data_IF_809938262313
#
_entry.id   IF_809938262313
#
_cell.length_a   1.000
_cell.length_b   1.000
_cell.length_c   1.000
_cell.angle_alpha   90.00
_cell.angle_beta   90.00
_cell.angle_gamma   90.00
#
_symmetry.space_group_name_H-M   'P 1'
#
loop_
_entity.id
_entity.type
_entity.pdbx_description
1 polymer ?
#
# COMPACT_ATOMS: atom_id res chain seq x y z
N UNK A 1 16.72 22.47 50.45
CA UNK A 1 16.73 22.60 48.53
C UNK A 1 17.19 20.91 48.30
N UNK A 2 16.39 20.50 47.93
CA UNK A 2 17.14 18.99 47.53
C UNK A 2 16.54 19.29 45.48
N UNK A 3 17.47 19.15 44.27
CA UNK A 3 17.27 18.94 43.81
C UNK A 3 17.32 17.78 43.06
N UNK A 4 15.78 17.17 42.63
CA UNK A 4 15.57 15.85 42.28
C UNK A 4 15.26 15.98 40.70
N UNK A 5 16.31 16.15 40.18
CA UNK A 5 16.37 16.30 38.52
C UNK A 5 15.85 14.89 38.05
N UNK A 6 14.57 14.83 37.77
CA UNK A 6 13.72 13.79 37.00
C UNK A 6 14.17 14.33 35.26
N UNK A 7 14.83 13.23 34.74
CA UNK A 7 14.95 13.74 33.61
C UNK A 7 13.80 13.81 33.06
N UNK A 8 13.68 14.99 32.09
CA UNK A 8 12.00 15.50 31.83
C UNK A 8 12.30 14.73 30.51
N UNK A 9 11.09 13.37 30.51
CA UNK A 9 10.86 13.03 29.65
C UNK A 9 9.69 13.93 28.72
N UNK A 10 10.11 13.25 27.58
CA UNK A 10 9.74 14.16 26.09
C UNK A 10 8.29 14.43 26.25
N UNK A 11 7.90 15.99 25.36
CA UNK A 11 7.06 16.50 25.64
C UNK A 11 5.39 15.48 25.10
N UNK A 12 4.55 15.68 25.93
CA UNK A 12 3.32 14.97 25.33
C UNK A 12 2.86 15.31 24.03
N UNK A 13 3.03 16.01 23.41
CA UNK A 13 2.63 16.20 21.56
C UNK A 13 4.03 15.81 20.91
N UNK A 14 5.75 15.94 21.78
CA UNK A 14 6.34 15.08 20.56
C UNK A 14 6.01 13.80 20.82
N UNK A 15 5.55 13.12 21.91
CA UNK A 15 5.47 11.40 22.44
C UNK A 15 4.24 11.26 21.68
N UNK A 16 3.28 11.69 21.54
CA UNK A 16 2.31 11.31 20.47
C UNK A 16 2.63 11.25 19.31
N UNK A 17 3.26 12.40 19.04
CA UNK A 17 3.67 12.41 17.54
C UNK A 17 4.65 10.96 17.11
N UNK A 18 5.50 10.81 18.24
CA UNK A 18 6.37 9.97 17.86
C UNK A 18 5.67 8.20 17.87
N UNK A 19 4.65 8.18 18.76
CA UNK A 19 3.15 6.86 18.86
C UNK A 19 2.61 7.37 17.16
N UNK A 20 2.18 8.49 16.28
CA UNK A 20 1.23 8.17 15.52
C UNK A 20 2.30 8.12 13.98
N UNK A 21 3.44 8.11 14.40
CA UNK A 21 4.36 7.92 13.70
C UNK A 21 4.79 6.82 13.47
N UNK A 22 4.41 5.67 14.31
CA UNK A 22 4.87 4.31 14.05
C UNK A 22 3.97 3.58 13.93
N UNK A 23 2.37 4.26 14.54
CA UNK A 23 1.41 3.62 13.87
C UNK A 23 1.08 3.68 12.06
N UNK A 24 1.81 4.93 11.92
CA UNK A 24 1.60 4.72 10.51
C UNK A 24 2.30 3.99 9.40
N UNK A 25 3.59 4.04 10.33
CA UNK A 25 4.75 2.62 9.41
C UNK A 25 4.17 1.08 9.87
N UNK A 26 3.51 0.78 10.74
CA UNK A 26 3.48 -0.31 10.88
C UNK A 26 2.03 -0.76 10.02
N UNK A 27 1.01 0.41 9.88
CA UNK A 27 -0.19 -0.05 9.26
C UNK A 27 0.51 -0.21 7.60
N UNK A 28 1.64 0.54 7.02
CA UNK A 28 2.11 0.35 5.86
C UNK A 28 2.65 -1.16 5.71
N UNK A 29 3.83 -1.54 6.94
CA UNK A 29 4.30 -2.87 7.17
C UNK A 29 2.90 -4.05 6.80
N UNK A 30 1.94 -3.71 7.75
CA UNK A 30 0.95 -4.82 7.79
C UNK A 30 0.07 -5.05 6.42
N UNK A 31 0.00 -3.73 5.94
CA UNK A 31 -0.68 -3.74 4.30
C UNK A 31 0.31 -4.38 3.49
N UNK A 32 1.68 -4.18 3.29
CA UNK A 32 2.50 -5.28 2.50
C UNK A 32 2.64 -6.62 3.13
N UNK A 33 2.50 -6.83 4.32
CA UNK A 33 2.12 -8.53 4.91
C UNK A 33 0.77 -8.94 4.58
N UNK A 34 -0.09 -8.34 4.26
CA UNK A 34 -1.53 -8.73 3.68
C UNK A 34 -1.14 -8.78 2.23
N UNK A 35 -0.93 -8.53 1.70
CA UNK A 35 -0.49 -8.62 0.08
C UNK A 35 0.44 -9.21 -0.58
N UNK A 36 1.35 -9.51 0.57
CA UNK A 36 2.64 -10.28 -0.12
C UNK A 36 2.35 -11.66 0.41
N UNK A 37 1.66 -11.82 1.52
CA UNK A 37 1.16 -13.49 2.02
C UNK A 37 0.42 -14.51 1.26
N UNK A 38 1.02 -15.69 1.09
CA UNK A 38 0.67 -16.53 0.57
C UNK A 38 -0.94 -17.25 1.03
N UNK A 39 -0.08 -17.56 2.58
CA UNK A 39 -1.30 -17.90 3.35
C UNK A 39 -1.98 -17.69 3.37
N UNK A 40 -3.69 -17.85 3.29
CA UNK A 40 -5.04 -17.07 3.97
C UNK A 40 -5.01 -16.66 5.34
N UNK A 41 -4.48 -17.56 6.45
CA UNK A 41 -4.63 -17.46 8.01
C UNK A 41 -3.49 -16.69 8.31
N UNK A 42 -2.52 -16.45 7.72
CA UNK A 42 -1.70 -15.17 7.97
C UNK A 42 -2.14 -13.92 7.16
N UNK A 43 -2.23 -14.11 6.05
CA UNK A 43 -2.91 -13.03 5.16
C UNK A 43 -4.52 -12.00 6.10
N UNK A 44 -5.07 -13.06 7.33
CA UNK A 44 -6.45 -13.03 7.40
C UNK A 44 -5.78 -11.68 8.98
N UNK A 45 -4.44 -12.32 9.28
CA UNK A 45 -4.06 -11.58 10.80
C UNK A 45 -3.37 -10.35 10.94
N UNK A 46 -2.90 -10.73 9.43
CA UNK A 46 -2.33 -8.86 8.84
C UNK A 46 -3.27 -7.84 8.41
N UNK A 47 -4.35 -8.44 7.84
CA UNK A 47 -6.06 -7.70 7.74
C UNK A 47 -6.47 -7.09 9.09
N UNK A 48 -6.52 -8.11 10.14
CA UNK A 48 -6.86 -7.66 11.44
C UNK A 48 -5.97 -6.69 12.05
N UNK A 49 -4.87 -6.91 12.16
CA UNK A 49 -3.62 -5.99 12.82
C UNK A 49 -3.26 -4.77 11.74
N UNK A 50 -3.93 -4.48 10.68
CA UNK A 50 -4.20 -3.35 9.67
C UNK A 50 -5.08 -2.59 10.43
N UNK A 51 -6.87 -3.06 10.39
CA UNK A 51 -8.11 -2.39 11.20
C UNK A 51 -7.89 -2.28 11.89
N UNK A 52 -7.33 -2.84 13.14
CA UNK A 52 -6.59 -2.31 14.16
C UNK A 52 -6.21 -1.48 14.46
N UNK A 53 -5.30 -1.43 13.77
CA UNK A 53 -3.75 -0.23 14.11
C UNK A 53 -4.36 0.85 13.47
N UNK A 54 -5.44 1.13 12.50
CA UNK A 54 -5.93 2.32 11.66
C UNK A 54 -7.15 2.42 12.58
N UNK A 55 -7.54 1.71 13.31
CA UNK A 55 -8.65 2.35 14.79
C UNK A 55 -8.01 3.15 15.43
N UNK A 56 -6.98 2.51 15.76
CA UNK A 56 -6.09 3.40 16.95
C UNK A 56 -5.57 4.23 16.36
N UNK A 57 -4.93 4.57 15.12
CA UNK A 57 -4.27 5.74 14.76
C UNK A 57 -5.60 7.04 14.19
N UNK A 58 -6.70 6.31 14.30
CA UNK A 58 -7.84 7.68 14.03
C UNK A 58 -7.95 8.14 15.93
N UNK A 59 -8.39 7.30 16.43
CA UNK A 59 -8.31 7.68 18.00
C UNK A 59 -7.44 8.50 18.72
N UNK A 60 -6.49 7.97 18.18
CA UNK A 60 -5.38 8.88 18.63
C UNK A 60 -5.18 10.26 17.86
N UNK A 61 -5.38 10.52 16.30
CA UNK A 61 -5.63 11.63 15.83
C UNK A 61 -6.41 12.37 16.28
N UNK A 62 -7.86 12.31 16.79
CA UNK A 62 -9.00 12.96 17.37
C UNK A 62 -8.39 13.47 18.57
N UNK A 63 -7.76 12.63 19.44
CA UNK A 63 -6.99 13.23 20.92
C UNK A 63 -6.32 14.41 20.70
N UNK A 64 -5.37 14.00 20.26
CA UNK A 64 -4.07 15.03 19.54
C UNK A 64 -5.06 16.60 18.82
N UNK A 65 -6.09 16.22 18.12
CA UNK A 65 -6.44 17.29 17.62
C UNK A 65 -7.21 18.20 18.57
N UNK A 66 -8.12 17.54 19.46
CA UNK A 66 -8.75 18.58 20.61
C UNK A 66 -8.02 18.90 21.24
N UNK A 67 -7.00 18.39 21.48
CA UNK A 67 -5.89 19.11 22.84
C UNK A 67 -4.68 20.05 21.74
N UNK A 68 -5.09 20.15 20.66
CA UNK A 68 -3.87 21.01 19.76
C UNK A 68 -2.84 21.33 19.44
N UNK A 69 -2.64 19.67 19.83
CA UNK A 69 -1.18 18.94 19.87
C UNK A 69 -0.43 18.36 18.01
N UNK A 70 -1.44 18.48 17.48
CA UNK A 70 -1.66 17.99 15.67
C UNK A 70 -1.44 18.95 15.00
N UNK A 71 -0.25 20.23 14.57
CA UNK A 71 -0.13 20.88 13.60
C UNK A 71 -0.53 19.57 12.09
N UNK A 72 -1.71 20.56 11.76
CA UNK A 72 -2.39 19.88 10.21
C UNK A 72 -0.96 20.08 9.10
N UNK A 73 -0.12 19.20 8.58
CA UNK A 73 0.13 19.25 7.71
C UNK A 73 -0.17 20.59 6.64
N UNK A 74 1.51 21.14 6.22
CA UNK A 74 0.89 22.74 5.25
C UNK A 74 0.11 21.98 4.06
N UNK A 75 -0.26 23.07 3.09
CA UNK A 75 -0.79 22.58 1.92
C UNK A 75 0.47 22.08 1.09
N UNK A 76 0.32 21.09 0.03
CA UNK A 76 1.32 20.73 -0.72
C UNK A 76 1.93 22.06 -1.39
N UNK A 77 3.01 22.25 -1.55
CA UNK A 77 3.73 22.59 -2.81
C UNK A 77 3.24 22.35 -3.71
N UNK A 78 3.15 23.20 -4.39
CA UNK A 78 2.26 23.56 -6.04
C UNK A 78 3.45 22.66 -6.78
N UNK A 79 4.43 22.76 -6.54
CA UNK A 79 5.86 22.07 -7.38
C UNK A 79 5.82 20.52 -6.87
N UNK A 80 5.19 20.12 -5.96
CA UNK A 80 5.42 18.61 -5.59
C UNK A 80 4.63 18.16 -6.62
N UNK A 81 2.75 18.58 -6.55
CA UNK A 81 2.17 18.31 -7.16
C UNK A 81 1.99 18.18 -8.69
N UNK A 82 2.83 19.22 -9.38
CA UNK A 82 3.31 19.49 -10.96
C UNK A 82 4.37 18.04 -10.93
N UNK A 83 5.58 17.93 -10.15
CA UNK A 83 6.29 16.98 -10.03
C UNK A 83 5.79 15.46 -10.04
N UNK A 84 4.39 15.17 -9.09
CA UNK A 84 3.56 13.89 -9.21
C UNK A 84 2.86 13.84 -10.43
N UNK A 85 2.17 15.00 -11.05
CA UNK A 85 1.65 14.92 -12.59
C UNK A 85 2.36 14.57 -13.48
N UNK A 86 3.87 15.11 -13.62
CA UNK A 86 4.74 14.95 -14.53
C UNK A 86 5.31 12.89 -14.75
N UNK A 87 5.49 12.69 -13.67
CA UNK A 87 5.63 11.41 -12.98
C UNK A 87 4.45 10.34 -13.73
N UNK A 88 3.28 10.71 -13.71
CA UNK A 88 1.91 9.83 -14.10
C UNK A 88 1.80 9.98 -15.65
N UNK A 89 2.21 11.46 -15.51
CA UNK A 89 2.02 11.39 -17.67
C UNK A 89 3.24 10.40 -17.96
N UNK A 90 4.59 10.16 -17.82
CA UNK A 90 5.56 9.35 -17.93
C UNK A 90 5.34 7.90 -17.82
N UNK A 91 4.60 7.47 -16.93
CA UNK A 91 4.13 6.32 -16.53
C UNK A 91 3.34 5.55 -17.34
N UNK A 92 2.48 6.85 -17.86
CA UNK A 92 1.36 6.69 -19.15
C UNK A 92 1.52 6.33 -20.31
N UNK A 93 2.82 6.91 -20.32
CA UNK A 93 3.38 6.75 -21.48
C UNK A 93 4.35 5.57 -22.34
N UNK A 94 4.91 5.30 -20.80
CA UNK A 94 5.37 3.89 -20.73
C UNK A 94 4.48 2.96 -21.05
N UNK A 95 3.55 2.92 -20.53
CA UNK A 95 2.81 1.79 -20.16
C UNK A 95 2.18 1.83 -22.17
N UNK A 96 1.75 2.83 -22.48
CA UNK A 96 1.58 2.55 -23.85
C UNK A 96 2.12 2.09 -24.60
N UNK A 97 3.72 2.45 -24.56
CA UNK A 97 4.53 1.85 -25.66
C UNK A 97 4.97 0.45 -24.93
N UNK A 98 4.67 0.03 -23.51
CA UNK A 98 4.74 -1.15 -23.51
C UNK A 98 3.65 -2.32 -23.74
N UNK A 99 2.57 -2.02 -23.96
CA UNK A 99 1.37 -2.58 -24.55
C UNK A 99 1.66 -2.59 -25.87
N UNK A 100 2.02 -1.37 -26.64
CA UNK A 100 2.14 -1.38 -28.27
C UNK A 100 3.30 -2.57 -28.19
N UNK A 101 4.58 -2.83 -27.68
CA UNK A 101 5.73 -3.53 -27.97
C UNK A 101 5.24 -4.81 -28.02
N UNK A 102 4.07 -4.92 -26.77
CA UNK A 102 3.84 -6.74 -26.69
C UNK A 102 2.26 -7.12 -27.79
N UNK A 103 2.06 -6.03 -28.36
CA UNK A 103 1.27 -6.61 -29.03
C UNK A 103 1.36 -6.49 -30.91
N UNK A 104 2.90 -5.75 -30.82
CA UNK A 104 3.47 -5.94 -31.99
C UNK A 104 3.98 -7.51 -32.25
N UNK A 105 4.52 -8.13 -31.16
CA UNK A 105 4.62 -9.41 -31.15
C UNK A 105 3.20 -10.49 -31.65
N UNK A 106 2.13 -9.85 -30.67
CA UNK A 106 0.71 -10.95 -31.79
C UNK A 106 0.34 -10.83 -33.01
N UNK A 107 0.68 -11.59 -33.78
CA UNK A 107 0.48 -12.22 -35.03
C UNK A 107 -0.37 -11.01 -36.13
N UNK A 108 -0.09 -10.51 -37.35
CA UNK A 108 -0.73 -9.96 -37.89
C UNK A 108 -1.92 -10.86 -38.42
N UNK A 109 -2.92 -10.40 -38.38
CA UNK A 109 -4.06 -11.18 -38.95
C UNK A 109 -5.75 -11.63 -38.21
N UNK A 110 -5.93 -11.05 -37.17
CA UNK A 110 -7.10 -10.82 -36.81
C UNK A 110 -7.69 -9.93 -36.50
N UNK A 111 -9.19 -9.85 -37.18
CA UNK A 111 -10.06 -8.67 -37.22
C UNK A 111 -10.49 -8.22 -35.58
N UNK A 112 -10.24 -6.97 -35.44
CA UNK A 112 -10.36 -6.17 -34.09
C UNK A 112 -12.39 -6.38 -33.85
N UNK A 113 -12.46 -7.32 -32.85
CA UNK A 113 -14.08 -6.68 -32.62
C UNK A 113 -14.90 -8.21 -31.87
N UNK A 114 -13.96 -8.69 -30.42
CA UNK A 114 -15.38 -9.59 -29.85
C UNK A 114 -15.11 -9.33 -28.33
N UNK A 115 -15.98 -8.69 -27.63
CA UNK A 115 -15.89 -8.60 -26.23
C UNK A 115 -15.17 -10.10 -25.31
N UNK A 116 -14.91 -9.84 -24.58
CA UNK A 116 -14.70 -10.59 -23.96
C UNK A 116 -15.17 -11.67 -23.57
N UNK A 117 -15.38 -13.54 -23.90
CA UNK A 117 -16.23 -14.32 -23.34
C UNK A 117 -15.10 -15.24 -22.69
N UNK A 118 -14.83 -15.39 -21.73
CA UNK A 118 -14.34 -16.78 -21.58
C UNK A 118 -14.81 -17.85 -21.48
N UNK A 119 -14.32 -18.98 -22.03
CA UNK A 119 -15.06 -20.39 -20.93
C UNK A 119 -14.03 -20.97 -20.67
N UNK A 120 -14.57 -21.64 -19.46
CA UNK A 120 -14.27 -22.85 -18.55
C UNK A 120 -13.99 -23.87 -19.78
N UNK A 121 -13.13 -24.38 -19.59
CA UNK A 121 -12.92 -26.32 -19.63
C UNK A 121 -11.87 -26.78 -19.42
N UNK A 122 -11.67 -27.51 -18.89
CA UNK A 122 -10.79 -28.62 -18.54
C UNK A 122 -10.36 -29.65 -19.64
N UNK A 123 -8.99 -30.31 -19.61
CA UNK A 123 -9.23 -31.47 -19.57
C UNK A 123 -6.90 -31.64 -19.66
N UNK A 124 -6.41 -32.98 -19.84
CA UNK A 124 -5.44 -33.15 -20.16
C UNK A 124 -4.16 -32.78 -19.71
N UNK A 125 -3.97 -33.25 -18.59
CA UNK A 125 -2.45 -33.61 -18.45
C UNK A 125 -1.96 -34.69 -18.44
N UNK A 126 -2.08 -35.86 -19.94
CA UNK A 126 -1.72 -37.21 -19.52
C UNK A 126 -0.59 -37.51 -19.11
N UNK A 127 -0.30 -38.89 -18.67
CA UNK A 127 0.33 -39.28 -17.56
C UNK A 127 1.59 -39.18 -18.29
N UNK A 128 2.90 -39.05 -17.40
CA UNK A 128 4.55 -39.65 -17.97
C UNK A 128 4.88 -40.86 -16.93
N UNK A 129 4.94 -41.82 -17.09
CA UNK A 129 5.53 -43.11 -16.72
C UNK A 129 7.02 -43.22 -16.65
N UNK A 130 7.48 -43.05 -15.25
CA UNK A 130 8.61 -43.48 -14.71
C UNK A 130 8.46 -44.40 -13.48
N UNK A 131 8.56 -45.36 -13.56
CA UNK A 131 8.54 -46.82 -12.78
C UNK A 131 9.83 -46.94 -11.70
N UNK A 132 9.19 -46.61 -10.66
CA UNK A 132 10.25 -47.92 -10.05
C UNK A 132 9.19 -49.20 -9.03
#
# INVERSE_FOLDING_TARGET
MNSSSTGSFMPDADLAYTILADLKRTVREYTTATTESNCPTVRQMFTDLTNSTLKLQGELYTVMQQSNMYPAPGKALQSDIDKQIQTANQTKQECEQFVQQKNINAVPGSPIGQPFRSPLNTSEYSSNPHVR
#
